data_IF_517086671371
#
_entry.id   IF_517086671371
#
_cell.length_a   1.000
_cell.length_b   1.000
_cell.length_c   1.000
_cell.angle_alpha   90.00
_cell.angle_beta   90.00
_cell.angle_gamma   90.00
#
_symmetry.space_group_name_H-M   'P 1'
#
loop_
_entity.id
_entity.type
_entity.pdbx_description
1 polymer ?
#
# COMPACT_ATOMS: atom_id res chain seq x y z
N UNK A 1 8.89 -7.73 -9.42
CA UNK A 1 8.42 -9.12 -10.95
C UNK A 1 8.54 -7.74 -11.97
N UNK A 2 8.81 -7.81 -13.51
CA UNK A 2 7.91 -7.25 -14.17
C UNK A 2 6.83 -8.20 -14.35
N UNK A 3 5.51 -7.86 -15.46
CA UNK A 3 4.72 -8.73 -15.52
C UNK A 3 5.63 -9.36 -16.84
N UNK A 4 6.19 -10.44 -16.40
CA UNK A 4 6.17 -11.67 -17.58
C UNK A 4 5.14 -12.39 -18.00
N UNK A 5 3.93 -11.95 -18.00
CA UNK A 5 2.63 -12.74 -18.48
C UNK A 5 1.70 -11.57 -19.02
N UNK A 6 2.52 -10.83 -19.98
CA UNK A 6 1.91 -10.35 -21.32
C UNK A 6 0.96 -9.20 -20.61
N UNK A 7 0.12 -8.80 -19.87
CA UNK A 7 -0.53 -7.95 -19.14
C UNK A 7 -0.39 -6.41 -19.44
N UNK A 8 -0.68 -6.06 -20.65
CA UNK A 8 -0.64 -4.37 -20.53
C UNK A 8 -2.16 -3.62 -19.92
N UNK A 9 -1.69 -2.45 -18.95
CA UNK A 9 -2.85 -2.05 -18.02
C UNK A 9 -3.20 -1.04 -19.03
N UNK A 10 -4.42 -1.29 -19.97
CA UNK A 10 -4.77 -0.75 -20.92
C UNK A 10 -6.24 0.46 -20.56
N UNK A 11 -5.42 1.84 -20.57
CA UNK A 11 -6.51 2.79 -20.00
C UNK A 11 -7.19 3.42 -21.03
N UNK A 12 -9.07 3.29 -20.28
CA UNK A 12 -9.57 3.65 -21.52
C UNK A 12 -9.59 5.10 -21.78
N UNK A 13 -9.29 5.93 -22.85
CA UNK A 13 -9.57 7.30 -23.67
C UNK A 13 -10.60 7.60 -23.32
N UNK A 14 -10.69 8.34 -22.38
CA UNK A 14 -12.05 9.49 -22.03
C UNK A 14 -13.03 9.21 -23.18
N UNK A 15 -14.31 8.02 -22.50
CA UNK A 15 -15.55 8.39 -23.34
C UNK A 15 -16.15 7.25 -22.63
N UNK A 16 -17.33 8.16 -21.66
CA UNK A 16 -18.11 7.35 -21.07
C UNK A 16 -18.42 6.81 -19.61
N UNK A 17 -18.34 7.26 -18.41
CA UNK A 17 -18.77 6.38 -17.23
C UNK A 17 -17.97 5.58 -17.18
N UNK A 18 -16.46 6.18 -16.61
CA UNK A 18 -15.16 6.00 -15.71
C UNK A 18 -14.94 4.59 -15.07
N UNK A 19 -15.11 3.33 -15.66
CA UNK A 19 -14.77 1.96 -15.60
C UNK A 19 -13.27 2.17 -15.14
N UNK A 20 -12.46 1.65 -14.46
CA UNK A 20 -11.11 0.94 -14.56
C UNK A 20 -11.08 -0.56 -15.05
N UNK A 21 -9.81 -0.75 -16.04
CA UNK A 21 -10.16 -2.11 -16.01
C UNK A 21 -8.90 -2.63 -16.13
N UNK A 22 -8.35 -3.72 -15.76
CA UNK A 22 -6.90 -4.42 -15.49
C UNK A 22 -7.08 -5.75 -17.01
N UNK A 23 -6.45 -5.20 -18.26
CA UNK A 23 -6.30 -6.58 -19.06
C UNK A 23 -5.16 -6.81 -18.31
N UNK A 24 -5.33 -8.54 -18.49
CA UNK A 24 -4.24 -9.82 -18.53
C UNK A 24 -4.43 -10.73 -19.27
N UNK A 25 -3.62 -10.82 -20.39
CA UNK A 25 -3.52 -11.57 -21.37
C UNK A 25 -4.32 -11.75 -22.30
N UNK A 26 -5.22 -10.45 -22.25
CA UNK A 26 -6.09 -10.10 -23.15
C UNK A 26 -7.90 -10.12 -22.25
N UNK A 27 -7.49 -10.55 -21.49
CA UNK A 27 -8.91 -11.13 -20.35
C UNK A 27 -8.88 -9.42 -20.05
N UNK A 28 -10.49 -9.26 -19.69
CA UNK A 28 -10.61 -7.10 -18.86
C UNK A 28 -11.29 -7.91 -17.84
N UNK A 29 -10.20 -7.70 -16.42
CA UNK A 29 -10.54 -7.28 -15.21
C UNK A 29 -11.72 -6.10 -14.94
N UNK A 30 -12.62 -6.25 -14.71
CA UNK A 30 -13.30 -4.78 -13.96
C UNK A 30 -12.95 -4.85 -12.67
N UNK A 31 -12.20 -3.81 -12.67
CA UNK A 31 -12.02 -3.03 -11.11
C UNK A 31 -12.97 -2.31 -11.21
N UNK A 32 -13.78 -2.64 -9.49
CA UNK A 32 -15.00 -2.04 -9.10
C UNK A 32 -15.23 -0.89 -9.07
N UNK A 33 -14.41 0.36 -9.53
CA UNK A 33 -14.08 1.59 -9.07
C UNK A 33 -13.63 1.81 -10.21
N UNK A 34 -13.70 3.48 -10.49
CA UNK A 34 -12.88 4.44 -11.25
C UNK A 34 -11.61 4.96 -10.52
N UNK A 35 -10.75 4.82 -11.65
CA UNK A 35 -8.82 4.85 -11.26
C UNK A 35 -8.83 6.48 -11.34
N UNK A 36 -9.55 7.29 -11.30
CA UNK A 36 -8.91 8.43 -10.52
C UNK A 36 -8.42 8.56 -9.78
N UNK A 37 -8.19 8.06 -8.72
CA UNK A 37 -8.12 8.43 -7.21
C UNK A 37 -7.36 7.00 -6.30
N UNK A 38 -6.89 6.04 -7.56
CA UNK A 38 -6.23 4.73 -7.22
C UNK A 38 -4.71 4.87 -7.48
N UNK A 39 -3.99 4.77 -6.48
CA UNK A 39 -2.33 4.58 -6.55
C UNK A 39 -2.03 2.71 -6.92
N UNK A 40 -1.10 2.96 -7.46
CA UNK A 40 -0.45 1.31 -7.66
C UNK A 40 0.83 1.47 -7.13
N UNK A 41 0.69 0.60 -6.36
CA UNK A 41 2.15 0.24 -5.61
C UNK A 41 2.48 -1.88 -6.10
N UNK A 42 3.85 -1.96 -6.03
CA UNK A 42 3.78 -3.57 -6.18
C UNK A 42 4.41 -4.08 -4.58
N UNK A 43 3.60 -5.38 -4.44
CA UNK A 43 4.30 -6.07 -3.27
C UNK A 43 5.70 -7.22 -3.76
N UNK A 44 6.14 -7.28 -3.33
CA UNK A 44 7.34 -8.04 -3.58
C UNK A 44 7.04 -9.15 -2.40
N UNK A 45 6.07 -9.12 -1.47
CA UNK A 45 6.00 -9.93 -0.12
C UNK A 45 4.99 -10.52 -0.89
N UNK A 46 3.80 -10.67 -1.54
CA UNK A 46 2.52 -10.71 -1.90
C UNK A 46 2.68 -11.68 -2.87
N UNK A 47 4.03 -11.19 -3.70
CA UNK A 47 4.15 -11.15 -5.15
C UNK A 47 2.67 -10.62 -6.02
N UNK A 48 2.17 -9.31 -5.74
CA UNK A 48 1.10 -8.75 -6.19
C UNK A 48 1.03 -7.13 -6.35
N UNK A 49 0.24 -6.25 -7.00
CA UNK A 49 -0.30 -5.68 -7.59
C UNK A 49 -0.88 -4.64 -6.11
N UNK A 50 -0.63 -3.79 -5.53
CA UNK A 50 -1.70 -2.84 -4.35
C UNK A 50 -2.09 -1.79 -5.23
N UNK A 51 -3.31 -1.66 -5.20
CA UNK A 51 -4.26 -0.99 -5.48
C UNK A 51 -4.88 -0.52 -3.86
N UNK A 52 -4.94 0.76 -4.21
CA UNK A 52 -5.72 1.68 -2.88
C UNK A 52 -6.32 3.05 -3.17
N UNK A 53 -7.73 2.72 -2.61
CA UNK A 53 -8.39 4.18 -2.38
C UNK A 53 -8.75 4.30 -1.18
N UNK A 54 -8.66 5.97 -1.44
CA UNK A 54 -9.17 7.02 -0.20
C UNK A 54 -10.20 7.88 -0.70
N UNK A 55 -11.64 7.96 -0.29
CA UNK A 55 -12.33 8.70 -0.55
C UNK A 55 -12.55 10.20 -0.51
N UNK A 56 -11.56 10.25 -0.02
CA UNK A 56 -11.28 11.84 0.64
C UNK A 56 -9.63 12.06 1.12
N UNK A 57 -9.37 12.82 0.56
CA UNK A 57 -7.49 13.53 0.88
C UNK A 57 -7.42 14.66 1.89
N UNK A 58 -8.54 14.87 2.39
CA UNK A 58 -8.87 15.93 3.59
C UNK A 58 -9.52 15.52 5.04
N UNK A 59 -9.75 14.11 5.29
CA UNK A 59 -10.78 13.52 5.95
C UNK A 59 -9.67 12.16 7.07
N UNK A 60 -9.78 12.31 7.92
CA UNK A 60 -8.98 11.48 8.90
C UNK A 60 -10.28 10.44 9.43
N UNK A 61 -11.45 10.79 9.01
CA UNK A 61 -13.23 9.80 9.52
C UNK A 61 -13.30 8.63 8.31
N UNK A 62 -13.01 9.40 7.04
CA UNK A 62 -13.45 7.91 6.09
C UNK A 62 -12.41 7.05 5.88
N UNK A 63 -13.55 5.50 6.18
CA UNK A 63 -11.99 4.43 5.96
C UNK A 63 -11.58 4.29 4.68
N UNK A 64 -10.17 3.59 4.58
CA UNK A 64 -9.47 3.50 3.40
C UNK A 64 -10.02 2.09 2.68
N UNK A 65 -9.49 1.70 1.53
CA UNK A 65 -9.21 0.42 0.69
C UNK A 65 -8.40 0.10 0.72
N UNK A 66 -7.68 -1.33 0.27
CA UNK A 66 -6.54 -1.71 -0.55
C UNK A 66 -7.07 -2.87 -1.03
N UNK A 67 -6.60 -2.94 -2.54
CA UNK A 67 -6.71 -4.78 -2.83
C UNK A 67 -5.53 -4.93 -3.64
N UNK A 68 -5.25 -6.58 -3.38
CA UNK A 68 -4.22 -6.90 -3.77
C UNK A 68 -4.89 -7.89 -4.77
N UNK A 69 -4.05 -7.38 -6.59
CA UNK A 69 -4.00 -8.63 -7.71
C UNK A 69 -2.80 -9.12 -7.85
N UNK A 70 -3.41 -10.81 -7.77
CA UNK A 70 -2.03 -11.95 -7.72
C UNK A 70 -2.01 -11.87 -9.23
N UNK A 71 -1.09 -12.43 -9.82
CA UNK A 71 -0.46 -12.87 -10.83
C UNK A 71 -1.31 -13.89 -11.35
N UNK A 72 -2.11 -14.44 -10.44
CA UNK A 72 -3.33 -15.59 -11.05
C UNK A 72 -4.37 -15.04 -10.78
N UNK A 73 -4.73 -13.85 -11.14
CA UNK A 73 -5.97 -13.06 -11.56
C UNK A 73 -6.55 -12.99 -10.14
N UNK A 74 -6.16 -13.76 -9.51
CA UNK A 74 -6.99 -13.35 -7.44
C UNK A 74 -7.03 -11.97 -7.00
N UNK A 75 -8.08 -11.33 -6.68
CA UNK A 75 -8.43 -9.86 -6.15
C UNK A 75 -8.31 -10.50 -4.79
N UNK A 76 -8.14 -10.26 -3.56
CA UNK A 76 -7.88 -9.47 -1.98
C UNK A 76 -8.40 -8.39 -2.27
N UNK A 77 -9.68 -7.81 -0.96
CA UNK A 77 -9.66 -6.42 -0.76
C UNK A 77 -9.64 -6.49 1.07
N UNK A 78 -9.25 -5.41 1.41
CA UNK A 78 -9.40 -5.23 2.62
C UNK A 78 -9.70 -3.72 3.07
N UNK A 79 -10.59 -3.24 4.07
CA UNK A 79 -11.07 -2.43 4.51
C UNK A 79 -9.61 -1.83 5.53
N UNK A 80 -9.52 -0.67 5.80
CA UNK A 80 -8.70 0.37 6.34
C UNK A 80 -9.56 1.11 7.66
N UNK A 81 -9.15 1.09 8.61
CA UNK A 81 -10.02 1.92 9.21
C UNK A 81 -9.78 3.32 9.17
N UNK A 82 -10.59 4.02 9.72
CA UNK A 82 -10.33 5.54 9.51
C UNK A 82 -9.38 5.78 10.21
N UNK A 83 -8.23 7.23 10.76
CA UNK A 83 -7.41 7.45 11.61
C UNK A 83 -6.88 8.41 11.13
N UNK A 84 -6.14 8.95 12.11
CA UNK A 84 -4.83 10.26 11.85
C UNK A 84 -4.42 9.93 10.35
N UNK A 85 -3.86 8.61 9.96
CA UNK A 85 -3.11 8.34 8.83
C UNK A 85 -3.83 8.46 7.50
N UNK A 86 -5.28 8.74 7.46
CA UNK A 86 -5.90 9.19 6.49
C UNK A 86 -6.23 10.51 5.37
N UNK A 87 -5.57 11.03 5.96
CA UNK A 87 -5.95 12.36 5.12
C UNK A 87 -4.70 11.92 4.30
N UNK A 88 -4.40 12.97 3.34
CA UNK A 88 -3.13 12.98 2.57
C UNK A 88 -2.82 12.32 1.76
N UNK A 89 -1.34 12.06 1.19
CA UNK A 89 -1.40 10.92 0.12
C UNK A 89 -0.96 9.87 0.86
N UNK A 90 -1.69 8.65 0.88
CA UNK A 90 -1.06 7.57 1.58
C UNK A 90 -0.80 6.34 0.69
N UNK A 91 0.24 5.38 0.88
CA UNK A 91 0.32 4.41 0.48
C UNK A 91 0.57 3.48 1.20
N UNK A 92 -0.06 2.02 0.71
CA UNK A 92 -0.29 0.88 1.95
C UNK A 92 0.60 -0.47 1.28
N UNK A 93 1.48 -1.00 1.79
CA UNK A 93 2.50 -1.74 1.64
C UNK A 93 2.29 -3.11 2.21
N UNK A 94 2.06 -4.16 1.79
CA UNK A 94 1.63 -5.52 2.67
C UNK A 94 3.07 -5.81 3.41
N UNK A 95 2.84 -6.26 4.51
CA UNK A 95 3.50 -6.97 5.33
C UNK A 95 3.49 -8.32 5.66
N UNK A 96 4.00 -9.21 6.35
CA UNK A 96 3.90 -10.28 6.76
C UNK A 96 2.37 -10.57 7.68
N UNK A 97 1.97 -9.55 8.75
CA UNK A 97 0.81 -9.75 9.69
C UNK A 97 -0.09 -8.45 9.81
N UNK A 98 0.29 -8.05 8.54
CA UNK A 98 -0.30 -6.51 8.24
C UNK A 98 -0.32 -5.89 7.03
N UNK A 99 -0.08 -4.84 7.56
CA UNK A 99 0.29 -3.28 6.45
C UNK A 99 1.02 -2.02 7.16
N UNK A 100 1.65 -1.85 6.28
CA UNK A 100 2.76 -0.55 6.63
C UNK A 100 1.71 0.58 5.92
N UNK A 101 1.24 1.77 6.47
CA UNK A 101 0.55 2.68 6.01
C UNK A 101 1.96 3.74 5.64
N UNK A 102 1.85 4.08 4.74
CA UNK A 102 2.60 5.79 4.88
C UNK A 102 2.04 6.82 4.30
N UNK A 103 1.48 7.44 5.16
CA UNK A 103 1.43 8.72 5.02
C UNK A 103 2.20 10.10 5.17
N UNK A 104 2.27 10.65 4.08
CA UNK A 104 3.15 11.32 3.42
C UNK A 104 4.19 12.36 4.18
N UNK A 105 3.07 13.12 4.59
CA UNK A 105 3.34 14.34 5.71
C UNK A 105 2.77 13.93 7.36
N UNK A 106 2.24 12.53 7.56
CA UNK A 106 1.88 12.31 8.94
C UNK A 106 3.00 11.15 9.56
N UNK A 107 3.56 10.13 8.98
CA UNK A 107 4.73 9.41 8.96
C UNK A 107 4.44 7.89 8.61
N UNK A 108 4.79 7.60 9.64
CA UNK A 108 4.34 5.77 9.24
C UNK A 108 3.69 4.95 10.71
N UNK A 109 2.98 4.21 9.70
CA UNK A 109 1.85 3.18 10.57
C UNK A 109 1.96 1.90 10.43
N UNK A 110 1.23 1.16 11.35
CA UNK A 110 1.34 0.19 11.26
C UNK A 110 -0.05 -0.85 11.51
N UNK A 111 -0.76 -1.31 10.65
CA UNK A 111 -2.25 -1.89 10.78
C UNK A 111 -1.95 -3.39 10.68
N UNK A 112 -2.10 -3.96 11.88
CA UNK A 112 -2.69 -5.60 12.26
C UNK A 112 -4.05 -5.83 12.92
N UNK A 113 -4.73 -6.57 11.84
CA UNK A 113 -6.21 -6.59 12.69
C UNK A 113 -6.99 -5.14 11.99
N UNK A 114 -7.79 -4.83 13.10
CA UNK A 114 -8.30 -3.57 13.13
C UNK A 114 -7.76 -2.66 14.17
N UNK A 115 -6.17 -3.06 14.76
CA UNK A 115 -5.69 -2.16 15.37
C UNK A 115 -4.46 -1.37 14.60
N UNK A 116 -4.44 0.12 14.32
CA UNK A 116 -3.49 1.10 13.68
C UNK A 116 -2.79 1.54 14.84
N UNK A 117 -1.24 1.65 14.37
CA UNK A 117 -0.04 2.52 15.70
C UNK A 117 0.58 3.24 14.85
N UNK A 118 0.84 4.28 15.18
CA UNK A 118 2.26 4.73 14.83
C UNK A 118 3.19 4.46 15.24
N UNK A 119 4.34 3.87 14.21
CA UNK A 119 5.56 3.65 14.65
C UNK A 119 6.36 4.49 14.25
N UNK A 120 6.74 5.78 13.35
CA UNK A 120 7.08 7.13 13.44
C UNK A 120 6.69 8.56 12.95
N UNK A 121 7.06 9.32 13.23
CA UNK A 121 6.44 10.65 13.25
C UNK A 121 7.36 11.43 11.62
N UNK A 122 6.87 11.93 11.26
CA UNK A 122 7.84 12.94 10.12
C UNK A 122 7.74 12.34 8.75
N UNK A 123 8.10 13.26 7.73
CA UNK A 123 7.61 13.06 6.26
C UNK A 123 8.14 11.95 5.77
N UNK A 124 7.36 11.38 5.13
CA UNK A 124 7.97 10.06 4.04
C UNK A 124 7.87 9.99 3.06
N UNK A 125 9.23 9.55 2.32
CA UNK A 125 9.61 9.74 0.73
C UNK A 125 9.22 8.32 0.02
N UNK A 126 9.71 7.49 0.58
CA UNK A 126 9.56 6.10 0.31
C UNK A 126 9.60 4.54 1.28
N UNK A 127 9.32 3.62 0.99
CA UNK A 127 9.42 2.33 1.47
C UNK A 127 9.54 1.65 0.80
N UNK A 128 10.22 0.30 1.05
CA UNK A 128 10.29 -1.12 0.64
C UNK A 128 10.22 -2.00 1.59
N UNK A 129 9.84 -2.79 1.65
CA UNK A 129 8.71 -4.34 2.28
C UNK A 129 10.21 -5.38 1.73
N UNK A 130 10.74 -6.48 2.20
CA UNK A 130 11.67 -7.25 2.20
C UNK A 130 10.78 -8.58 1.60
N UNK A 131 11.11 -9.41 0.79
CA UNK A 131 10.49 -10.34 0.10
C UNK A 131 9.79 -11.78 1.27
N UNK A 132 10.02 -11.59 2.50
CA UNK A 132 9.78 -12.38 3.94
C UNK A 132 8.93 -11.30 4.36
N UNK A 133 8.58 -10.65 4.13
CA UNK A 133 7.54 -9.64 4.16
C UNK A 133 7.82 -8.47 6.18
N UNK A 134 8.80 -9.29 6.71
CA UNK A 134 9.61 -8.70 7.93
C UNK A 134 10.01 -7.52 8.12
N UNK A 135 11.02 -7.17 7.29
CA UNK A 135 12.15 -5.85 7.45
C UNK A 135 11.61 -5.16 5.68
N UNK A 136 11.12 -3.99 6.69
CA UNK A 136 10.88 -2.48 5.60
C UNK A 136 11.91 -1.74 5.84
N UNK A 137 12.67 -1.09 4.54
CA UNK A 137 13.41 -0.29 4.63
C UNK A 137 12.57 1.36 4.02
N UNK A 138 12.91 2.37 4.88
CA UNK A 138 11.91 3.58 4.73
C UNK A 138 12.84 4.77 4.95
N UNK A 139 12.30 5.67 3.69
CA UNK A 139 13.09 7.08 3.41
C UNK A 139 12.03 7.66 3.95
N UNK A 140 12.69 8.28 5.03
CA UNK A 140 11.94 9.70 5.84
C UNK A 140 12.85 10.75 6.38
N UNK A 141 12.07 12.04 6.67
CA UNK A 141 12.69 12.90 7.92
C UNK A 141 12.40 12.78 8.54
N UNK A 142 12.84 12.25 9.41
CA UNK A 142 12.82 12.41 11.37
C UNK A 142 12.91 13.53 11.57
N UNK A 143 12.80 13.71 12.66
CA UNK A 143 12.34 15.08 13.75
C UNK A 143 13.93 15.24 14.13
N UNK A 144 14.63 16.66 13.57
CA UNK A 144 15.91 16.74 14.19
C UNK A 144 17.06 15.80 13.16
N UNK A 145 16.65 15.72 12.20
CA UNK A 145 17.61 15.21 11.37
C UNK A 145 17.76 15.91 10.00
N UNK A 146 19.06 15.95 9.54
CA UNK A 146 18.47 16.78 8.05
C UNK A 146 18.42 15.78 7.10
N UNK A 147 17.67 16.10 5.95
CA UNK A 147 17.23 15.06 4.95
C UNK A 147 16.33 14.12 5.22
N UNK A 148 16.66 12.91 4.41
CA UNK A 148 15.68 11.80 3.76
C UNK A 148 16.50 10.28 4.34
N UNK A 149 17.24 10.45 5.56
CA UNK A 149 17.96 8.79 5.95
C UNK A 149 16.94 7.60 5.42
N UNK A 150 17.59 6.52 5.42
CA UNK A 150 16.85 4.98 4.91
C UNK A 150 17.06 4.60 6.22
N UNK A 151 16.11 4.10 7.09
CA UNK A 151 15.69 3.39 8.16
C UNK A 151 15.65 1.70 8.07
N UNK A 152 16.38 0.46 8.46
CA UNK A 152 15.12 -0.57 8.59
C UNK A 152 14.71 -1.02 9.95
N UNK A 153 13.63 -1.43 9.52
CA UNK A 153 11.79 -1.64 10.67
C UNK A 153 11.99 -3.09 10.55
N UNK A 154 12.02 -3.99 11.78
CA UNK A 154 11.96 -5.42 11.68
C UNK A 154 10.33 -5.34 12.80
N UNK A 155 9.41 -6.06 11.75
CA UNK A 155 7.85 -6.49 12.43
C UNK A 155 7.94 -8.07 12.89
N UNK A 156 8.64 -8.70 12.65
CA UNK A 156 8.95 -10.51 12.74
C UNK A 156 10.14 -10.31 13.45
N UNK A 157 9.82 -9.95 14.84
CA UNK A 157 11.24 -10.33 15.54
C UNK A 157 10.71 -11.95 15.88
N UNK A 158 11.87 -12.93 15.94
CA UNK A 158 12.27 -13.68 16.27
C UNK A 158 11.37 -13.93 17.67
N UNK A 159 10.21 -14.81 17.88
CA UNK A 159 9.51 -15.38 19.25
C UNK A 159 11.08 -16.36 19.63
N UNK A 160 12.27 -15.93 20.01
CA UNK A 160 13.06 -16.89 20.97
C UNK A 160 14.13 -15.51 21.06
N UNK A 161 14.00 -15.30 22.93
CA UNK A 161 14.34 -16.36 23.71
C UNK A 161 13.42 -15.88 25.01
N UNK A 162 12.29 -16.56 25.47
CA UNK A 162 12.11 -16.82 27.00
C UNK A 162 12.28 -18.64 27.10
N UNK A 163 13.40 -18.85 27.24
CA UNK A 163 13.55 -20.48 27.62
C UNK A 163 13.06 -20.24 29.53
#
# INVERSE_FOLDING_TARGET
MPLELGGELVYPHKRDGADGFVSIDGDFMDLPFALRDVFRDVSIHRNAYVFTRHESYADTTTKGRVWLLSPNGQIQSRDMPAGEWGAGSVRYHAIKDGWLIRALTRGLYLAVGEQVTKIASGGIRDAAVSPNGCNVAVKMNFANERGYPVRLISFCRERELIK
#
